data_IF_475116063530
#
_entry.id   IF_475116063530
#
_cell.length_a   1.000
_cell.length_b   1.000
_cell.length_c   1.000
_cell.angle_alpha   90.00
_cell.angle_beta   90.00
_cell.angle_gamma   90.00
#
_symmetry.space_group_name_H-M   'P 1'
#
loop_
_entity.id
_entity.type
_entity.pdbx_description
1 polymer ?
#
# COMPACT_ATOMS: atom_id res chain seq x y z
N UNK A 1 0.08 5.80 -32.90
CA UNK A 1 1.06 4.87 -32.03
C UNK A 1 0.19 4.67 -30.89
N UNK A 2 0.26 3.48 -30.08
CA UNK A 2 -0.45 3.11 -28.95
C UNK A 2 0.77 3.57 -28.14
N UNK A 3 -0.37 4.04 -27.11
CA UNK A 3 0.79 4.56 -25.60
C UNK A 3 1.40 3.10 -24.97
N UNK A 4 2.70 3.56 -24.51
CA UNK A 4 3.48 2.71 -24.19
C UNK A 4 2.62 2.27 -22.94
N UNK A 5 2.57 0.97 -22.47
CA UNK A 5 2.62 0.68 -20.82
C UNK A 5 3.16 1.31 -19.85
N UNK A 6 2.63 2.00 -18.95
CA UNK A 6 3.18 2.87 -18.00
C UNK A 6 2.07 2.50 -16.52
N UNK A 7 2.51 2.75 -15.60
CA UNK A 7 1.77 3.14 -14.31
C UNK A 7 0.99 4.71 -13.84
N UNK A 8 -0.10 4.64 -13.73
CA UNK A 8 -0.92 5.88 -14.00
C UNK A 8 -0.60 5.79 -12.18
N UNK A 9 -0.35 6.60 -11.41
CA UNK A 9 -0.12 6.63 -9.94
C UNK A 9 -0.98 8.08 -9.28
N UNK A 10 -2.15 7.47 -8.46
CA UNK A 10 -2.28 8.38 -7.39
C UNK A 10 -2.41 8.21 -6.07
N UNK A 11 -1.61 9.32 -5.42
CA UNK A 11 -1.47 9.41 -3.65
C UNK A 11 -2.55 10.27 -3.18
N UNK A 12 -2.95 9.99 -2.16
CA UNK A 12 -3.62 10.76 -1.39
C UNK A 12 -3.36 10.59 0.40
N UNK A 13 -3.26 11.83 1.06
CA UNK A 13 -3.39 12.12 2.84
C UNK A 13 -4.59 11.60 3.11
N UNK A 14 -4.01 10.28 4.35
CA UNK A 14 -5.75 10.01 4.94
C UNK A 14 -4.55 9.37 6.47
N UNK A 15 -5.30 9.03 7.22
CA UNK A 15 -5.34 8.11 8.61
C UNK A 15 -6.16 6.82 8.20
N UNK A 16 -5.78 5.94 9.08
CA UNK A 16 -6.38 4.62 9.10
C UNK A 16 -8.05 4.38 8.85
N UNK A 17 -8.66 5.33 9.29
CA UNK A 17 -10.12 5.42 9.26
C UNK A 17 -10.68 5.52 7.39
N UNK A 18 -9.77 6.70 6.89
CA UNK A 18 -9.94 6.97 5.03
C UNK A 18 -9.47 6.24 4.00
N UNK A 19 -7.94 4.99 5.16
CA UNK A 19 -7.58 3.94 4.34
C UNK A 19 -8.79 3.06 3.69
N UNK A 20 -8.55 2.83 2.27
CA UNK A 20 -9.26 1.38 2.29
C UNK A 20 -8.98 0.16 3.11
N UNK A 21 -10.12 -0.87 3.37
CA UNK A 21 -10.34 -1.53 4.58
C UNK A 21 -9.54 -2.38 4.94
N UNK A 22 -9.03 -3.43 3.77
CA UNK A 22 -8.21 -4.17 3.95
C UNK A 22 -6.80 -3.84 4.10
N UNK A 23 -6.05 -2.28 3.82
CA UNK A 23 -4.52 -2.18 3.73
C UNK A 23 -4.79 -1.44 5.41
N UNK A 24 -5.75 -0.85 5.48
CA UNK A 24 -5.92 -0.74 7.16
C UNK A 24 -5.95 -1.55 8.18
N UNK A 25 -6.63 -2.77 8.01
CA UNK A 25 -6.97 -4.15 8.82
C UNK A 25 -5.65 -4.90 8.77
N UNK A 26 -4.84 -5.26 7.47
CA UNK A 26 -3.56 -5.32 7.58
C UNK A 26 -2.48 -4.85 8.41
N UNK A 27 -2.65 -3.59 8.56
CA UNK A 27 -1.77 -2.45 8.91
C UNK A 27 -1.84 -2.91 10.90
N UNK A 28 -3.07 -2.72 11.28
CA UNK A 28 -3.63 -3.08 12.41
C UNK A 28 -3.10 -4.55 12.97
N UNK A 29 -3.55 -5.65 12.44
CA UNK A 29 -3.41 -7.56 12.37
C UNK A 29 -1.68 -7.05 12.60
N UNK A 30 -1.11 -6.34 11.84
CA UNK A 30 0.46 -6.52 11.66
C UNK A 30 1.16 -6.09 13.16
N UNK A 31 0.95 -4.56 13.72
CA UNK A 31 0.68 -3.74 14.85
C UNK A 31 0.54 -5.00 16.10
N UNK A 32 -0.71 -5.49 16.01
CA UNK A 32 -1.44 -6.27 17.12
C UNK A 32 -0.52 -7.69 17.26
N UNK A 33 -0.39 -8.14 16.14
CA UNK A 33 0.64 -9.35 16.25
C UNK A 33 2.24 -9.41 16.86
N UNK A 34 2.19 -8.23 17.10
CA UNK A 34 3.88 -7.53 17.74
C UNK A 34 3.74 -6.97 18.80
N UNK A 35 2.65 -6.58 19.76
CA UNK A 35 2.28 -5.93 20.77
C UNK A 35 1.98 -4.43 20.67
N UNK A 36 2.27 -3.89 19.60
CA UNK A 36 2.12 -2.86 19.11
C UNK A 36 0.97 -1.97 18.86
N UNK A 37 -0.24 -2.33 19.11
CA UNK A 37 -1.61 -1.75 19.08
C UNK A 37 -1.62 -0.33 19.35
N UNK A 38 -0.94 -0.12 20.44
CA UNK A 38 -1.32 1.30 20.75
C UNK A 38 -0.27 2.14 19.55
N UNK A 39 0.51 1.75 19.19
CA UNK A 39 1.45 2.64 17.95
C UNK A 39 0.49 3.26 16.71
N UNK A 40 -0.95 2.73 16.97
CA UNK A 40 -1.92 3.22 15.83
C UNK A 40 -2.58 3.90 16.29
N UNK A 41 -2.51 4.43 17.82
CA UNK A 41 -3.04 5.81 17.93
C UNK A 41 -1.94 7.06 18.00
N UNK A 42 -0.59 6.54 17.78
CA UNK A 42 0.29 7.62 17.51
C UNK A 42 0.16 7.78 16.11
N UNK A 43 -0.56 7.98 15.26
CA UNK A 43 -0.22 7.94 13.84
C UNK A 43 0.07 9.62 13.33
N UNK A 44 0.76 9.91 13.39
CA UNK A 44 1.24 11.98 12.70
C UNK A 44 0.99 11.88 11.71
N UNK A 45 1.33 11.05 10.63
CA UNK A 45 1.01 10.59 9.23
C UNK A 45 0.33 9.52 8.49
N UNK A 46 -0.48 9.69 7.19
CA UNK A 46 -0.34 8.48 6.68
C UNK A 46 -0.98 9.01 5.14
N UNK A 47 -1.27 7.82 4.31
CA UNK A 47 -1.11 7.98 2.76
C UNK A 47 -1.76 6.68 2.10
N UNK A 48 -2.40 6.97 1.34
CA UNK A 48 -2.74 5.70 0.11
C UNK A 48 -2.14 5.78 -1.05
N UNK A 49 -1.71 5.28 -1.55
CA UNK A 49 -1.28 5.11 -3.47
C UNK A 49 -2.13 3.71 -4.06
N UNK A 50 -2.41 4.39 -5.14
CA UNK A 50 -3.28 3.47 -6.07
C UNK A 50 -2.22 3.41 -6.93
N UNK A 51 -1.75 2.36 -7.60
CA UNK A 51 -0.98 2.24 -9.12
C UNK A 51 -2.25 1.74 -10.13
N UNK A 52 -2.59 2.11 -11.25
CA UNK A 52 -2.69 1.04 -12.36
C UNK A 52 -1.72 1.23 -13.08
N UNK A 53 -1.66 -0.18 -14.08
CA UNK A 53 -1.39 -0.29 -15.20
C UNK A 53 -1.88 0.26 -16.70
N UNK A 54 -1.97 1.81 -17.32
CA UNK A 54 -2.28 1.97 -18.37
C UNK A 54 -1.76 2.02 -19.61
N UNK A 55 -2.69 2.19 -21.03
CA UNK A 55 -1.72 1.51 -22.13
C UNK A 55 -2.09 0.30 -22.99
N UNK A 56 -1.42 0.03 -23.61
CA UNK A 56 -1.68 -1.07 -24.17
C UNK A 56 0.01 -2.17 -24.13
N UNK A 57 -0.83 -3.24 -23.47
CA UNK A 57 0.60 -4.40 -22.95
C UNK A 57 0.94 -4.91 -23.61
N UNK A 58 2.37 -5.09 -24.08
CA UNK A 58 3.20 -5.84 -25.14
C UNK A 58 2.72 -7.55 -24.36
N UNK A 59 3.14 -8.24 -25.51
CA UNK A 59 3.39 -9.31 -24.92
C UNK A 59 4.44 -10.14 -23.88
N UNK A 60 5.56 -9.17 -23.77
CA UNK A 60 6.57 -9.57 -22.53
C UNK A 60 5.84 -8.79 -21.35
N UNK A 61 4.99 -8.21 -21.21
CA UNK A 61 4.45 -7.73 -19.71
C UNK A 61 3.60 -8.08 -19.97
N UNK A 62 2.99 -9.05 -20.44
CA UNK A 62 1.96 -10.12 -20.18
C UNK A 62 2.35 -11.46 -19.74
N UNK A 63 3.65 -11.86 -20.14
CA UNK A 63 4.43 -12.61 -19.67
C UNK A 63 4.45 -12.79 -18.19
N UNK A 64 5.43 -11.44 -17.91
CA UNK A 64 6.14 -11.64 -16.44
C UNK A 64 5.01 -11.25 -15.20
N UNK A 65 3.69 -11.52 -15.65
CA UNK A 65 2.88 -11.42 -14.70
C UNK A 65 2.72 -10.36 -13.60
N UNK A 66 2.99 -9.04 -14.31
CA UNK A 66 2.88 -8.05 -13.18
C UNK A 66 1.47 -7.76 -12.89
N UNK A 67 1.40 -7.01 -11.38
CA UNK A 67 0.14 -7.01 -10.94
C UNK A 67 -0.29 -5.80 -11.83
N UNK A 68 -2.03 -6.21 -12.25
CA UNK A 68 -2.70 -4.70 -12.98
C UNK A 68 -2.55 -3.53 -12.13
N UNK A 69 -3.43 -3.89 -10.74
CA UNK A 69 -3.28 -2.65 -9.78
C UNK A 69 -2.58 -2.81 -8.81
N UNK A 70 -1.75 -1.68 -7.36
CA UNK A 70 -1.44 -2.03 -6.71
C UNK A 70 -1.67 -0.91 -6.18
N UNK A 71 -2.30 -1.58 -4.59
CA UNK A 71 -2.68 -0.27 -3.94
C UNK A 71 -1.53 -0.30 -2.53
N UNK A 72 -1.02 0.37 -1.71
CA UNK A 72 -0.42 1.05 -0.92
C UNK A 72 -0.91 1.91 0.27
N UNK A 73 -0.87 1.98 1.19
CA UNK A 73 -1.35 2.56 2.33
C UNK A 73 -0.07 2.35 3.98
N UNK A 74 -0.04 3.84 3.86
CA UNK A 74 1.26 3.77 4.89
C UNK A 74 1.20 4.64 5.95
N UNK A 75 1.55 4.17 7.46
CA UNK A 75 1.18 5.26 8.66
C UNK A 75 2.57 5.39 8.83
N UNK A 76 2.75 6.60 9.52
CA UNK A 76 3.85 7.09 10.03
C UNK A 76 3.69 7.39 11.48
N UNK A 77 4.32 6.75 12.47
CA UNK A 77 3.92 7.24 13.86
C UNK A 77 5.37 7.63 14.35
N UNK A 78 5.61 8.02 15.82
CA UNK A 78 7.22 8.75 16.48
C UNK A 78 7.81 7.30 15.91
N UNK A 79 7.64 6.44 16.58
CA UNK A 79 8.79 5.66 16.34
C UNK A 79 8.74 4.76 15.51
N UNK A 80 7.24 3.93 14.67
CA UNK A 80 7.21 3.59 13.02
C UNK A 80 7.10 4.29 11.99
N UNK A 81 7.95 3.56 10.84
CA UNK A 81 6.93 3.66 9.55
C UNK A 81 6.82 2.49 9.03
N UNK A 82 5.19 1.83 8.63
CA UNK A 82 4.71 1.37 8.45
C UNK A 82 4.06 1.11 7.47
N UNK A 83 3.55 -0.27 6.62
CA UNK A 83 2.88 0.13 5.29
C UNK A 83 2.67 -1.58 4.98
N UNK A 84 1.18 -1.27 4.26
CA UNK A 84 0.76 -2.51 3.54
C UNK A 84 0.76 -2.55 2.28
N UNK A 85 1.38 -2.91 1.30
CA UNK A 85 0.61 -3.65 -0.54
C UNK A 85 0.36 -4.50 -0.62
N UNK A 86 -1.20 -4.10 -1.47
CA UNK A 86 -1.74 -5.13 -2.19
C UNK A 86 -1.64 -5.20 -3.61
N UNK A 87 -1.06 -6.13 -4.27
CA UNK A 87 -0.88 -6.21 -5.39
C UNK A 87 -2.58 -6.84 -6.06
N UNK A 88 -3.13 -6.63 -6.84
CA UNK A 88 -4.26 -7.04 -7.37
C UNK A 88 -5.41 -7.35 -6.07
N UNK A 89 -5.79 -8.41 -6.57
CA UNK A 89 -7.10 -8.94 -5.31
C UNK A 89 -6.44 -9.62 -4.36
N UNK A 90 -4.96 -9.82 -4.24
CA UNK A 90 -4.33 -10.58 -3.25
C UNK A 90 -4.53 -10.06 -1.77
N UNK A 91 -4.03 -10.65 -0.80
CA UNK A 91 -3.84 -10.36 0.32
C UNK A 91 -2.65 -9.27 0.48
N UNK A 92 -3.00 -8.59 1.37
CA UNK A 92 -2.06 -7.25 1.50
C UNK A 92 -0.66 -8.14 2.31
N UNK A 93 0.49 -7.77 2.07
CA UNK A 93 1.63 -7.82 2.43
C UNK A 93 1.96 -6.38 3.35
N UNK A 94 2.73 -6.59 4.69
CA UNK A 94 2.72 -5.84 5.78
C UNK A 94 4.41 -5.35 5.96
N UNK A 95 4.61 -4.52 5.98
CA UNK A 95 6.17 -4.28 6.41
C UNK A 95 6.38 -2.95 7.16
N UNK A 96 6.89 -3.03 8.33
CA UNK A 96 7.35 -2.12 9.53
C UNK A 96 8.47 -1.77 9.53
N UNK A 97 9.04 -0.60 9.89
CA UNK A 97 10.46 -0.63 9.88
C UNK A 97 10.34 0.89 11.23
N UNK A 98 11.10 0.12 12.18
CA UNK A 98 11.35 0.99 13.50
C UNK A 98 11.99 2.31 13.09
N UNK A 99 12.03 3.82 13.73
CA UNK A 99 12.43 4.97 13.48
C UNK A 99 13.77 5.11 14.36
N UNK A 100 14.57 5.27 14.22
CA UNK A 100 15.61 6.01 15.27
C UNK A 100 15.63 7.01 16.33
#
# INVERSE_FOLDING_TARGET
>A
MGEKARYARSSRSCDLLRMTPDLADAIKAWAEDRGQASLLAEVTAGCETRSELVGRRGLLMRMMKMPQRTQMGAVLTPDWLVWAVRPDDDDPTVLGVRLA
#
